data_IF_594596002373
#
_entry.id   IF_594596002373
#
_cell.length_a   1.000
_cell.length_b   1.000
_cell.length_c   1.000
_cell.angle_alpha   90.00
_cell.angle_beta   90.00
_cell.angle_gamma   90.00
#
_symmetry.space_group_name_H-M   'P 1'
#
loop_
_entity.id
_entity.type
_entity.pdbx_description
1 polymer ?
#
# COMPACT_ATOMS: atom_id res chain seq x y z
N UNK A 1 12.77 -16.75 18.94
CA UNK A 1 11.33 -17.13 19.25
C UNK A 1 10.56 -15.78 18.94
N UNK A 2 9.61 -15.74 18.02
CA UNK A 2 8.79 -14.86 17.58
C UNK A 2 8.03 -14.28 19.15
N UNK A 3 8.25 -13.22 19.58
CA UNK A 3 7.26 -12.60 21.03
C UNK A 3 6.02 -12.55 20.66
N UNK A 4 5.13 -11.72 21.47
CA UNK A 4 3.71 -11.43 21.41
C UNK A 4 3.31 -10.64 20.44
N UNK A 5 4.29 -10.31 19.33
CA UNK A 5 3.64 -9.22 17.85
C UNK A 5 3.75 -10.63 16.75
N UNK A 6 2.51 -10.73 16.53
CA UNK A 6 2.65 -11.42 14.94
C UNK A 6 2.22 -11.08 13.91
N UNK A 7 2.12 -9.63 13.74
CA UNK A 7 2.05 -8.85 12.28
C UNK A 7 2.29 -7.66 12.82
N UNK A 8 3.17 -6.70 11.70
CA UNK A 8 3.48 -5.79 11.59
C UNK A 8 3.01 -4.55 10.63
N UNK A 9 2.54 -3.72 10.89
CA UNK A 9 2.26 -2.50 9.79
C UNK A 9 3.08 -1.11 9.58
N UNK A 10 3.50 -1.48 8.55
CA UNK A 10 4.53 -0.26 7.96
C UNK A 10 3.09 0.73 7.78
N UNK A 11 3.34 2.13 8.69
CA UNK A 11 2.10 2.91 8.26
C UNK A 11 3.45 4.18 8.71
N UNK A 12 4.48 4.48 8.24
CA UNK A 12 5.42 5.89 7.97
C UNK A 12 5.18 6.61 7.13
N UNK A 13 4.73 5.93 6.03
CA UNK A 13 4.63 7.02 4.42
C UNK A 13 5.67 7.47 4.33
N UNK A 14 6.60 6.27 4.28
CA UNK A 14 8.14 6.64 3.69
C UNK A 14 8.46 5.61 2.68
N UNK A 15 8.72 5.23 1.46
CA UNK A 15 8.60 3.99 0.36
C UNK A 15 10.03 3.24 1.46
N UNK A 16 11.29 3.75 1.25
CA UNK A 16 12.74 3.71 1.61
C UNK A 16 12.28 2.69 2.93
N UNK A 17 11.82 3.80 4.05
CA UNK A 17 11.85 3.04 5.28
C UNK A 17 10.64 1.50 5.44
N UNK A 18 9.73 1.94 4.45
CA UNK A 18 9.05 0.57 4.45
C UNK A 18 8.94 -0.64 4.10
N UNK A 19 10.26 -0.07 2.89
CA UNK A 19 10.82 -1.47 2.45
C UNK A 19 12.19 -2.12 3.47
N UNK A 20 12.61 -1.27 4.00
CA UNK A 20 13.77 -2.05 4.84
C UNK A 20 13.05 -2.49 6.13
N UNK A 21 12.34 -2.11 6.78
CA UNK A 21 11.21 -2.70 8.13
C UNK A 21 10.53 -3.56 7.22
N UNK A 22 10.23 -3.57 5.99
CA UNK A 22 9.64 -5.37 5.46
C UNK A 22 10.79 -6.33 5.17
N UNK A 23 11.52 -5.95 4.94
CA UNK A 23 12.71 -7.15 4.91
C UNK A 23 13.58 -7.59 6.17
N UNK A 24 13.68 -6.37 7.39
CA UNK A 24 13.81 -7.02 8.77
C UNK A 24 12.56 -7.70 9.59
N UNK A 25 11.53 -7.12 9.21
CA UNK A 25 10.31 -8.17 9.59
C UNK A 25 10.22 -9.37 9.04
N UNK A 26 10.81 -9.56 8.02
CA UNK A 26 10.73 -10.58 7.62
C UNK A 26 11.59 -12.08 7.85
N UNK A 27 12.56 -10.75 7.70
CA UNK A 27 13.94 -11.97 8.76
C UNK A 27 13.50 -12.74 9.79
N UNK A 28 12.81 -11.48 10.70
CA UNK A 28 12.29 -11.96 11.82
C UNK A 28 11.17 -13.51 12.36
N UNK A 29 10.76 -13.85 11.28
CA UNK A 29 9.70 -14.49 11.18
C UNK A 29 8.08 -13.94 11.60
N UNK A 30 8.05 -12.75 11.11
CA UNK A 30 7.06 -12.03 11.31
C UNK A 30 6.21 -11.55 9.94
N UNK A 31 4.54 -11.95 9.69
CA UNK A 31 3.76 -11.09 8.62
C UNK A 31 3.76 -9.32 8.76
N UNK A 32 3.74 -9.09 7.28
CA UNK A 32 3.82 -7.44 7.11
C UNK A 32 2.66 -7.09 6.30
N UNK A 33 1.77 -6.32 6.62
CA UNK A 33 0.95 -5.26 5.94
C UNK A 33 1.74 -4.08 5.67
N UNK A 34 1.64 -3.71 4.31
CA UNK A 34 1.90 -2.64 3.85
C UNK A 34 1.48 -1.46 3.57
N UNK A 35 1.31 -0.36 3.79
CA UNK A 35 0.58 0.50 3.54
C UNK A 35 1.06 1.74 2.55
N UNK A 36 2.42 1.52 2.50
CA UNK A 36 3.26 2.47 1.36
C UNK A 36 3.17 1.32 -0.21
N UNK A 37 2.09 2.19 -0.74
CA UNK A 37 1.52 1.56 -2.06
C UNK A 37 3.03 1.74 -2.95
N UNK A 38 3.40 3.01 -3.02
CA UNK A 38 4.90 3.76 -3.85
C UNK A 38 6.19 2.21 -3.29
N UNK A 39 5.83 1.83 -2.36
CA UNK A 39 7.34 0.54 -2.25
C UNK A 39 6.99 -0.40 -3.06
N UNK A 40 5.48 -0.46 -3.12
CA UNK A 40 4.53 -2.11 -3.48
C UNK A 40 4.74 -2.01 -4.97
N UNK A 41 4.23 -0.94 -5.37
CA UNK A 41 4.22 -1.27 -6.64
C UNK A 41 5.73 -0.81 -7.07
N UNK A 42 6.59 -0.47 -6.92
CA UNK A 42 8.00 -0.39 -7.12
C UNK A 42 9.35 -1.61 -6.97
N UNK A 43 8.82 -2.37 -5.62
CA UNK A 43 9.71 -3.53 -5.05
C UNK A 43 8.70 -4.79 -4.59
N UNK A 44 7.21 -4.92 -4.84
CA UNK A 44 6.34 -5.62 -3.90
C UNK A 44 6.57 -6.78 -4.61
N UNK A 45 6.53 -7.17 -5.52
CA UNK A 45 6.95 -8.38 -6.19
C UNK A 45 8.32 -8.81 -5.65
N UNK A 46 9.56 -8.23 -5.50
CA UNK A 46 10.49 -8.98 -4.22
C UNK A 46 10.12 -9.12 -3.09
N UNK A 47 9.56 -7.83 -2.38
CA UNK A 47 9.12 -8.34 -1.42
C UNK A 47 8.21 -9.58 -1.26
N UNK A 48 7.23 -9.77 -1.97
CA UNK A 48 6.60 -10.77 -2.31
C UNK A 48 7.12 -12.37 -1.84
N UNK A 49 8.24 -12.44 -3.16
CA UNK A 49 9.25 -13.74 -2.83
C UNK A 49 10.15 -13.61 -1.38
N UNK A 50 10.64 -12.41 -0.57
CA UNK A 50 11.12 -12.52 0.09
C UNK A 50 10.03 -13.28 1.49
N UNK A 51 9.01 -12.78 1.65
CA UNK A 51 8.16 -13.07 2.46
C UNK A 51 8.01 -14.88 2.03
N UNK A 52 7.86 -15.24 0.75
CA UNK A 52 7.56 -16.36 0.45
C UNK A 52 8.76 -17.84 1.42
N UNK A 53 10.30 -17.01 0.84
CA UNK A 53 11.30 -17.23 1.44
C UNK A 53 11.53 -17.93 3.21
N UNK A 54 11.03 -16.85 3.70
CA UNK A 54 10.56 -16.72 5.34
C UNK A 54 9.40 -16.95 5.53
N UNK A 55 8.68 -18.26 5.19
CA UNK A 55 7.81 -18.29 5.46
C UNK A 55 6.38 -17.55 6.25
N UNK A 56 6.40 -16.55 5.82
CA UNK A 56 5.83 -15.34 6.01
C UNK A 56 4.41 -14.75 5.03
N UNK A 57 3.79 -13.84 5.70
CA UNK A 57 2.72 -13.18 4.72
C UNK A 57 3.13 -12.19 4.45
N UNK A 58 3.31 -11.52 3.52
CA UNK A 58 3.60 -10.27 3.17
C UNK A 58 2.22 -9.93 1.89
N UNK A 59 1.33 -8.55 3.05
CA UNK A 59 0.06 -8.31 1.63
C UNK A 59 -0.32 -6.46 1.89
N UNK A 60 -0.40 -5.87 0.72
CA UNK A 60 -1.35 -4.85 1.16
C UNK A 60 -2.48 -4.28 2.03
N UNK A 61 -2.95 -3.25 2.27
CA UNK A 61 -4.03 -3.10 3.38
C UNK A 61 -5.30 -3.12 2.58
N UNK A 62 -6.08 -3.66 3.30
CA UNK A 62 -7.55 -3.36 2.76
C UNK A 62 -7.77 -1.89 3.21
N UNK A 63 -8.76 -1.55 2.32
CA UNK A 63 -9.19 -0.06 2.55
C UNK A 63 -9.14 0.77 1.63
N UNK A 64 -7.83 0.89 0.92
CA UNK A 64 -7.21 2.15 -0.15
C UNK A 64 -7.61 1.27 -1.48
N UNK A 65 -7.63 2.52 -2.67
CA UNK A 65 -8.17 1.95 -3.71
C UNK A 65 -8.14 1.18 -4.56
N UNK A 66 -6.35 0.70 -4.84
CA UNK A 66 -5.93 -0.55 -5.47
C UNK A 66 -6.69 -2.09 -4.36
N UNK A 67 -6.57 -2.38 -3.36
CA UNK A 67 -7.53 -3.44 -2.49
C UNK A 67 -8.42 -3.73 -2.67
N UNK A 68 -9.41 -2.05 -2.78
CA UNK A 68 -11.30 -2.59 -2.50
C UNK A 68 -11.14 -2.63 -4.14
N UNK A 69 -10.68 -2.34 -5.05
CA UNK A 69 -10.56 -2.45 -6.59
C UNK A 69 -10.30 -3.85 -6.85
N UNK A 70 -9.27 -4.55 -6.23
CA UNK A 70 -8.52 -6.07 -5.94
C UNK A 70 -10.17 -7.15 -5.48
N UNK A 71 -11.06 -6.64 -4.54
CA UNK A 71 -12.01 -7.13 -4.34
C UNK A 71 -13.67 -7.16 -5.08
N UNK A 72 -13.52 -6.08 -6.14
CA UNK A 72 -14.46 -6.02 -7.08
C UNK A 72 -14.23 -7.06 -8.33
N UNK A 73 -12.87 -6.61 -8.90
CA UNK A 73 -12.40 -7.68 -9.84
C UNK A 73 -12.16 -9.36 -9.12
N UNK A 74 -12.20 -9.82 -7.97
CA UNK A 74 -12.35 -11.16 -7.45
C UNK A 74 -13.82 -11.67 -7.73
N UNK A 75 -14.91 -10.59 -6.93
CA UNK A 75 -16.22 -10.71 -7.37
C UNK A 75 -16.62 -11.36 -8.77
N UNK A 76 -16.41 -10.41 -9.59
CA UNK A 76 -16.46 -10.23 -11.30
C UNK A 76 -16.00 -11.66 -11.58
N UNK A 77 -14.66 -11.90 -11.45
CA UNK A 77 -14.06 -13.41 -11.88
C UNK A 77 -15.14 -14.44 -11.39
N UNK A 78 -15.31 -14.59 -9.92
CA UNK A 78 -15.88 -15.13 -9.67
C UNK A 78 -17.34 -15.52 -10.46
N UNK A 79 -17.60 -14.59 -11.05
CA UNK A 79 -19.47 -15.15 -11.74
C UNK A 79 -19.11 -15.04 -13.22
N UNK A 80 -17.72 -15.58 -13.59
CA UNK A 80 -17.23 -15.68 -14.97
C UNK A 80 -17.10 -14.25 -15.45
N UNK A 81 -17.62 -13.30 -15.34
CA UNK A 81 -17.58 -11.98 -16.21
C UNK A 81 -15.98 -11.60 -16.57
N UNK A 82 -15.94 -10.95 -18.14
CA UNK A 82 -14.60 -10.42 -18.38
C UNK A 82 -14.91 -8.80 -17.87
N UNK A 83 -13.72 -8.48 -17.36
CA UNK A 83 -13.36 -7.21 -16.79
C UNK A 83 -13.13 -6.48 -17.70
N UNK A 84 -13.65 -5.76 -18.52
CA UNK A 84 -13.09 -4.67 -19.55
C UNK A 84 -11.71 -3.43 -18.95
N UNK A 85 -12.65 -2.71 -17.60
CA UNK A 85 -12.06 -1.91 -16.72
C UNK A 85 -12.12 -1.71 -15.75
N UNK A 86 -11.23 -1.58 -14.96
CA UNK A 86 -11.14 -0.95 -13.26
C UNK A 86 -10.30 -0.24 -13.03
N UNK A 87 -10.93 0.41 -11.67
CA UNK A 87 -9.65 1.79 -11.21
C UNK A 87 -10.58 2.69 -10.56
N UNK A 88 -10.18 4.08 -10.25
CA UNK A 88 -10.76 5.06 -9.36
C UNK A 88 -11.06 6.16 -10.78
N UNK A 89 -12.40 7.33 -10.04
CA UNK A 89 -12.35 8.51 -10.19
C UNK A 89 -12.30 9.72 -9.51
N UNK A 90 -11.40 10.68 -9.94
CA UNK A 90 -11.46 12.21 -9.29
C UNK A 90 -12.98 13.02 -9.26
N UNK A 91 -13.19 13.97 -8.32
CA UNK A 91 -14.23 14.60 -8.65
C UNK A 91 -13.82 15.93 -9.83
N UNK A 92 -12.71 16.04 -9.81
CA UNK A 92 -12.05 17.52 -10.28
C UNK A 92 -11.05 17.09 -11.45
N UNK A 93 -10.59 17.43 -12.35
CA UNK A 93 -9.21 17.68 -13.09
C UNK A 93 -7.98 17.69 -12.02
N UNK A 94 -6.90 17.19 -13.12
CA UNK A 94 -5.67 17.20 -11.99
C UNK A 94 -4.97 18.28 -12.83
N UNK A 95 -4.47 18.68 -11.49
CA UNK A 95 -3.48 19.94 -12.03
C UNK A 95 -2.41 19.57 -12.10
N UNK A 96 -1.42 19.50 -13.10
CA UNK A 96 -0.17 18.77 -13.13
C UNK A 96 0.83 19.91 -12.74
N UNK A 97 0.83 20.90 -12.55
CA UNK A 97 1.90 22.10 -12.84
C UNK A 97 1.74 22.69 -10.74
N UNK A 98 0.53 21.94 -10.54
CA UNK A 98 0.85 22.10 -8.33
C UNK A 98 1.92 21.89 -7.81
N UNK A 99 2.21 22.90 -7.37
CA UNK A 99 3.24 23.29 -6.20
C UNK A 99 2.77 23.21 -4.86
N UNK A 100 3.60 22.86 -3.87
CA UNK A 100 3.33 23.11 -2.61
C UNK A 100 2.32 24.82 -2.08
N UNK A 101 3.67 25.65 -2.56
CA UNK A 101 3.34 27.40 -2.24
C UNK A 101 1.43 27.20 -2.39
N UNK A 102 1.70 26.72 -3.45
CA UNK A 102 -0.11 26.79 -3.88
C UNK A 102 -1.43 26.26 -2.80
N UNK A 103 -0.48 25.27 -1.95
CA UNK A 103 -1.69 24.45 -0.87
C UNK A 103 -1.04 24.10 0.54
N UNK A 104 0.38 25.22 1.14
CA UNK A 104 0.70 25.29 1.90
C UNK A 104 -0.70 26.34 3.01
N UNK A 105 -1.50 27.27 2.77
CA UNK A 105 -2.40 27.99 3.72
C UNK A 105 -3.68 26.85 3.75
N UNK A 106 -4.27 25.68 2.41
CA UNK A 106 -5.06 24.76 3.11
C UNK A 106 -4.27 24.02 3.89
N UNK A 107 -3.11 23.31 3.83
CA UNK A 107 -2.73 22.35 4.79
C UNK A 107 -2.76 23.11 5.56
N UNK A 108 -2.26 23.91 6.47
CA UNK A 108 -2.30 24.47 7.36
C UNK A 108 -3.99 24.69 8.63
N UNK A 109 -4.40 25.16 7.26
CA UNK A 109 -5.79 25.15 8.10
C UNK A 109 -6.32 23.57 8.20
N UNK A 110 -5.83 22.77 7.62
CA UNK A 110 -6.25 21.36 7.59
C UNK A 110 -5.25 20.29 8.96
N UNK A 111 -4.45 21.14 9.23
CA UNK A 111 -3.39 20.33 10.02
C UNK A 111 -3.18 19.19 9.74
N UNK A 112 -2.55 19.17 8.01
CA UNK A 112 -2.17 18.33 7.41
C UNK A 112 -0.64 18.72 6.63
N UNK A 113 0.13 17.12 6.44
CA UNK A 113 1.35 17.58 5.75
C UNK A 113 0.88 18.76 3.96
N UNK A 114 1.68 19.45 4.07
CA UNK A 114 1.87 20.43 3.38
C UNK A 114 2.66 20.19 2.31
#
# INVERSE_FOLDING_TARGET
AAGRIDVIIDATGNPNIGTLFALEVMKNGKHIVMLNVEADITIGRFLKEEARKAGVVYTGAAGDEPACTLEIIGFAKSLGFTIVAAGKGKNNPLKFDAVPADYEKEAAERNMNA
#
